data_IF_969260397815
#
_entry.id   IF_969260397815
#
_cell.length_a   1.000
_cell.length_b   1.000
_cell.length_c   1.000
_cell.angle_alpha   90.00
_cell.angle_beta   90.00
_cell.angle_gamma   90.00
#
_symmetry.space_group_name_H-M   'P 1'
#
loop_
_entity.id
_entity.type
_entity.pdbx_description
1 polymer ?
#
# COMPACT_ATOMS: atom_id res chain seq x y z
N UNK A 1 -122.84 -78.13 -43.48
CA UNK A 1 -121.67 -77.18 -43.94
C UNK A 1 -121.70 -75.91 -43.59
N UNK A 2 -122.35 -75.22 -43.23
CA UNK A 2 -121.83 -73.52 -42.85
C UNK A 2 -121.05 -73.41 -41.53
N UNK A 3 -121.34 -74.01 -40.34
CA UNK A 3 -120.94 -74.72 -38.89
C UNK A 3 -118.89 -74.24 -39.36
N UNK A 4 -118.69 -75.51 -40.45
CA UNK A 4 -117.22 -75.35 -40.40
C UNK A 4 -116.84 -74.18 -41.75
N UNK A 5 -117.40 -73.74 -42.30
CA UNK A 5 -116.83 -72.53 -42.99
C UNK A 5 -116.49 -71.25 -41.68
N UNK A 6 -117.74 -71.21 -40.90
CA UNK A 6 -117.43 -69.95 -39.86
C UNK A 6 -116.15 -70.16 -38.82
N UNK A 7 -115.59 -71.54 -38.54
CA UNK A 7 -115.17 -71.91 -37.64
C UNK A 7 -113.72 -71.62 -38.38
N UNK A 8 -113.03 -71.86 -39.69
CA UNK A 8 -112.24 -71.91 -41.03
C UNK A 8 -111.73 -70.24 -40.98
N UNK A 9 -112.98 -69.32 -40.86
CA UNK A 9 -112.54 -67.98 -41.45
C UNK A 9 -112.02 -67.13 -39.84
N UNK A 10 -112.60 -67.66 -38.71
CA UNK A 10 -112.49 -67.98 -37.58
C UNK A 10 -111.03 -67.76 -37.43
N UNK A 11 -111.03 -69.05 -37.58
CA UNK A 11 -109.11 -69.79 -37.88
C UNK A 11 -108.33 -68.44 -37.99
N UNK A 12 -108.53 -68.21 -39.54
CA UNK A 12 -108.13 -67.70 -40.55
C UNK A 12 -107.85 -65.81 -40.32
N UNK A 13 -108.86 -65.49 -39.20
CA UNK A 13 -108.68 -64.64 -38.68
C UNK A 13 -107.89 -63.81 -37.75
N UNK A 14 -108.23 -64.93 -36.88
CA UNK A 14 -106.83 -65.10 -35.30
C UNK A 14 -105.61 -65.14 -35.51
N UNK A 15 -105.64 -65.99 -36.80
CA UNK A 15 -103.88 -66.30 -37.52
C UNK A 15 -103.45 -64.94 -38.05
N UNK A 16 -104.03 -64.12 -38.93
CA UNK A 16 -104.18 -62.77 -39.32
C UNK A 16 -104.06 -61.72 -38.25
N UNK A 17 -104.99 -61.79 -36.82
CA UNK A 17 -104.58 -61.18 -36.30
C UNK A 17 -103.34 -61.02 -35.16
N UNK A 18 -102.62 -62.33 -35.01
CA UNK A 18 -101.95 -62.72 -34.26
C UNK A 18 -100.33 -62.65 -35.38
N UNK A 19 -100.49 -62.59 -36.76
CA UNK A 19 -99.07 -62.24 -37.61
C UNK A 19 -99.37 -60.51 -37.90
N UNK A 20 -100.58 -59.75 -38.13
CA UNK A 20 -100.46 -58.14 -37.78
C UNK A 20 -100.03 -57.58 -36.51
N UNK A 21 -99.98 -58.11 -34.96
CA UNK A 21 -99.63 -57.96 -33.91
C UNK A 21 -97.69 -58.19 -33.58
N UNK A 22 -97.72 -59.04 -34.35
CA UNK A 22 -96.04 -59.77 -34.34
C UNK A 22 -95.19 -59.05 -35.45
N UNK A 23 -96.09 -58.57 -36.41
CA UNK A 23 -95.53 -57.89 -37.64
C UNK A 23 -95.16 -56.06 -37.09
N UNK A 24 -96.16 -55.71 -36.50
CA UNK A 24 -96.14 -53.95 -35.46
C UNK A 24 -95.40 -54.24 -34.60
N UNK A 25 -95.27 -55.17 -33.77
CA UNK A 25 -94.39 -55.41 -32.85
C UNK A 25 -92.98 -55.24 -33.09
N UNK A 26 -92.46 -56.30 -34.23
CA UNK A 26 -90.90 -56.36 -34.83
C UNK A 26 -90.43 -54.84 -35.43
N UNK A 27 -91.24 -54.39 -36.38
CA UNK A 27 -91.23 -53.17 -36.97
C UNK A 27 -91.31 -52.04 -35.78
N UNK A 28 -91.96 -51.84 -35.04
CA UNK A 28 -91.82 -50.80 -33.71
C UNK A 28 -90.53 -50.61 -32.91
N UNK A 29 -89.86 -52.58 -32.94
CA UNK A 29 -89.02 -52.63 -32.20
C UNK A 29 -87.84 -52.46 -32.90
N UNK A 30 -87.68 -53.04 -34.15
CA UNK A 30 -86.48 -52.04 -34.98
C UNK A 30 -86.14 -50.74 -35.43
N UNK A 31 -87.58 -50.37 -35.14
CA UNK A 31 -87.49 -48.79 -35.54
C UNK A 31 -86.67 -48.13 -33.88
N UNK A 32 -87.26 -48.40 -33.19
CA UNK A 32 -86.40 -48.32 -31.76
C UNK A 32 -85.27 -48.43 -31.40
N UNK A 33 -85.06 -49.47 -32.08
CA UNK A 33 -82.97 -49.82 -32.10
C UNK A 33 -82.83 -48.70 -32.67
N UNK A 34 -83.03 -48.52 -34.21
CA UNK A 34 -82.11 -47.75 -34.98
C UNK A 34 -82.37 -46.01 -34.42
N UNK A 35 -83.37 -45.43 -34.29
CA UNK A 35 -82.91 -44.36 -33.00
C UNK A 35 -82.49 -44.47 -32.18
N UNK A 36 -82.36 -45.51 -31.18
CA UNK A 36 -81.50 -45.28 -30.16
C UNK A 36 -80.05 -45.65 -30.35
N UNK A 37 -79.49 -46.18 -31.79
CA UNK A 37 -78.36 -46.28 -31.82
C UNK A 37 -77.53 -45.24 -32.63
N UNK A 38 -78.90 -44.38 -33.32
CA UNK A 38 -78.39 -42.76 -33.80
C UNK A 38 -78.39 -41.69 -33.11
N UNK A 39 -79.70 -41.71 -31.89
CA UNK A 39 -78.61 -41.04 -30.83
C UNK A 39 -77.58 -41.33 -29.84
N UNK A 40 -77.37 -42.41 -29.73
CA UNK A 40 -76.21 -42.42 -28.81
C UNK A 40 -75.15 -42.54 -29.97
N UNK A 41 -74.88 -42.88 -30.80
CA UNK A 41 -73.68 -42.19 -32.09
C UNK A 41 -73.51 -40.47 -32.03
N UNK A 42 -74.85 -39.76 -32.12
CA UNK A 42 -75.13 -38.43 -32.20
C UNK A 42 -74.14 -38.06 -30.91
N UNK A 43 -74.84 -38.67 -29.40
CA UNK A 43 -74.41 -38.17 -28.21
C UNK A 43 -72.16 -38.45 -28.32
N UNK A 44 -72.03 -39.63 -28.64
CA UNK A 44 -70.57 -39.82 -28.56
C UNK A 44 -69.99 -38.77 -29.55
N UNK A 45 -70.60 -38.70 -30.93
CA UNK A 45 -69.91 -37.39 -31.49
C UNK A 45 -70.00 -36.39 -31.10
N UNK A 46 -70.86 -35.83 -30.17
CA UNK A 46 -71.03 -34.74 -29.86
C UNK A 46 -69.75 -34.45 -28.55
N UNK A 47 -70.19 -35.23 -27.61
CA UNK A 47 -68.59 -35.45 -27.01
C UNK A 47 -67.26 -35.49 -27.17
N UNK A 48 -67.18 -36.28 -28.29
CA UNK A 48 -65.92 -36.20 -29.23
C UNK A 48 -65.39 -34.90 -29.53
N UNK A 49 -66.85 -34.25 -29.71
CA UNK A 49 -65.80 -32.78 -30.55
C UNK A 49 -65.40 -31.62 -29.57
N UNK A 50 -66.52 -31.69 -28.13
CA UNK A 50 -66.32 -31.18 -27.13
C UNK A 50 -64.89 -31.46 -26.42
N UNK A 51 -64.84 -32.12 -26.26
CA UNK A 51 -63.29 -32.79 -26.17
C UNK A 51 -62.01 -32.57 -26.89
N UNK A 52 -62.16 -32.83 -27.85
CA UNK A 52 -61.35 -32.34 -28.40
C UNK A 52 -61.34 -30.84 -29.08
N UNK A 53 -61.97 -29.60 -28.76
CA UNK A 53 -62.23 -28.52 -28.45
C UNK A 53 -61.68 -27.91 -27.33
N UNK A 54 -62.03 -28.24 -25.91
CA UNK A 54 -61.09 -28.40 -25.06
C UNK A 54 -59.72 -29.22 -25.51
N UNK A 55 -59.50 -29.77 -25.82
CA UNK A 55 -57.83 -30.30 -25.44
C UNK A 55 -56.88 -29.29 -26.74
N UNK A 56 -57.67 -28.74 -27.61
CA UNK A 56 -57.17 -27.96 -28.17
C UNK A 56 -56.92 -26.00 -27.53
N UNK A 57 -57.92 -26.16 -26.99
CA UNK A 57 -58.11 -24.92 -25.88
C UNK A 57 -57.24 -24.98 -25.39
N UNK A 58 -57.14 -26.17 -24.39
CA UNK A 58 -55.66 -26.23 -23.13
C UNK A 58 -54.28 -26.20 -24.12
N UNK A 59 -53.99 -26.96 -25.25
CA UNK A 59 -52.76 -26.51 -26.21
C UNK A 59 -52.59 -25.41 -26.16
N UNK A 60 -53.28 -24.62 -26.83
CA UNK A 60 -52.80 -22.66 -27.36
C UNK A 60 -52.51 -22.34 -25.84
N UNK A 61 -53.58 -22.96 -24.79
CA UNK A 61 -52.94 -22.25 -23.38
C UNK A 61 -51.91 -22.14 -23.04
N UNK A 62 -51.79 -23.44 -23.39
CA UNK A 62 -49.94 -23.99 -22.48
C UNK A 62 -48.92 -23.39 -23.62
N UNK A 63 -49.41 -23.14 -24.65
CA UNK A 63 -48.38 -22.44 -25.96
C UNK A 63 -48.19 -21.33 -25.84
N UNK A 64 -49.23 -20.55 -25.54
CA UNK A 64 -48.81 -18.68 -25.18
C UNK A 64 -48.19 -18.44 -23.71
N UNK A 65 -48.58 -19.60 -22.63
CA UNK A 65 -48.24 -19.58 -21.06
C UNK A 65 -46.60 -19.56 -21.94
N UNK A 66 -45.84 -20.74 -22.30
CA UNK A 66 -44.70 -20.91 -22.37
C UNK A 66 -44.66 -19.75 -23.10
N UNK A 67 -44.65 -19.75 -24.13
CA UNK A 67 -44.15 -17.83 -25.27
C UNK A 67 -43.85 -17.07 -24.47
N UNK A 68 -45.01 -16.37 -23.11
CA UNK A 68 -45.27 -15.25 -22.86
C UNK A 68 -43.68 -15.52 -21.88
N UNK A 69 -43.27 -16.75 -20.57
CA UNK A 69 -42.85 -16.92 -20.21
C UNK A 69 -41.11 -16.94 -20.57
N UNK A 70 -41.08 -17.62 -21.68
CA UNK A 70 -39.79 -16.87 -22.83
C UNK A 70 -39.45 -15.32 -22.67
N UNK A 71 -40.51 -14.84 -23.67
CA UNK A 71 -40.68 -13.65 -23.69
C UNK A 71 -40.06 -12.52 -22.40
N UNK A 72 -40.54 -13.04 -20.96
CA UNK A 72 -40.69 -12.46 -19.75
C UNK A 72 -38.97 -12.83 -19.40
N UNK A 73 -38.59 -13.85 -19.28
CA UNK A 73 -36.91 -14.87 -18.97
C UNK A 73 -36.12 -13.64 -20.18
N UNK A 74 -36.51 -13.81 -21.48
CA UNK A 74 -35.65 -12.56 -22.47
C UNK A 74 -35.68 -11.46 -21.99
N UNK A 75 -36.30 -10.91 -21.47
CA UNK A 75 -36.72 -9.05 -21.07
C UNK A 75 -35.64 -8.93 -20.05
N UNK A 76 -35.71 -10.08 -18.74
CA UNK A 76 -35.17 -9.74 -17.75
C UNK A 76 -33.36 -10.22 -18.27
N UNK A 77 -33.21 -11.30 -18.87
CA UNK A 77 -31.73 -11.14 -19.15
C UNK A 77 -31.15 -10.15 -20.19
N UNK A 78 -31.97 -9.34 -21.12
CA UNK A 78 -31.67 -8.08 -21.36
C UNK A 78 -31.10 -7.13 -20.62
N UNK A 79 -32.61 -6.76 -19.47
CA UNK A 79 -32.12 -5.77 -18.53
C UNK A 79 -31.17 -6.04 -17.60
N UNK A 80 -31.10 -6.78 -17.05
CA UNK A 80 -29.56 -7.45 -16.34
C UNK A 80 -27.80 -6.45 -17.00
N UNK A 81 -28.26 -7.71 -18.38
CA UNK A 81 -27.06 -6.95 -19.03
C UNK A 81 -27.29 -5.49 -19.57
N UNK A 82 -28.15 -4.98 -19.79
CA UNK A 82 -27.96 -3.49 -19.84
C UNK A 82 -27.28 -2.81 -18.67
N UNK A 83 -27.97 -3.10 -17.32
CA UNK A 83 -27.34 -2.62 -16.15
C UNK A 83 -26.13 -2.61 -15.92
N UNK A 84 -25.86 -3.92 -16.20
CA UNK A 84 -24.12 -4.63 -15.93
C UNK A 84 -23.07 -3.81 -16.94
N UNK A 85 -23.90 -3.94 -17.88
CA UNK A 85 -22.79 -2.62 -18.72
C UNK A 85 -22.73 -1.46 -18.50
N UNK A 86 -23.70 -0.92 -18.10
CA UNK A 86 -23.81 0.37 -17.85
C UNK A 86 -23.13 0.73 -16.71
N UNK A 87 -23.10 -0.32 -15.38
CA UNK A 87 -22.33 -0.17 -14.16
C UNK A 87 -21.00 -0.49 -14.63
N UNK A 88 -20.51 -1.08 -15.47
CA UNK A 88 -19.07 -1.37 -15.60
C UNK A 88 -18.62 0.38 -16.56
N UNK A 89 -18.80 0.90 -16.81
CA UNK A 89 -18.88 1.90 -18.61
C UNK A 89 -19.01 3.06 -17.19
N UNK A 90 -19.84 3.63 -16.00
CA UNK A 90 -19.40 4.66 -15.39
C UNK A 90 -18.35 4.04 -14.37
N UNK A 91 -18.34 3.26 -13.72
CA UNK A 91 -16.89 2.91 -13.09
C UNK A 91 -15.18 2.81 -14.05
N UNK A 92 -15.69 2.65 -15.31
CA UNK A 92 -14.14 2.98 -16.30
C UNK A 92 -14.19 4.48 -16.16
N UNK A 93 -15.15 5.35 -16.40
CA UNK A 93 -14.96 6.47 -16.72
C UNK A 93 -14.71 7.39 -15.61
N UNK A 94 -15.17 7.20 -14.27
CA UNK A 94 -14.72 7.13 -13.02
C UNK A 94 -13.37 6.81 -12.78
N UNK A 95 -12.99 5.51 -13.04
CA UNK A 95 -11.33 5.40 -12.96
C UNK A 95 -10.72 6.33 -13.91
N UNK A 96 -11.10 6.41 -15.35
CA UNK A 96 -10.77 7.38 -16.31
C UNK A 96 -10.16 8.69 -15.78
N UNK A 97 -11.44 9.14 -14.97
CA UNK A 97 -11.25 10.91 -14.33
C UNK A 97 -10.23 11.10 -13.41
N UNK A 98 -10.18 9.84 -12.67
CA UNK A 98 -9.12 9.69 -11.12
C UNK A 98 -7.63 9.67 -11.76
N UNK A 99 -7.13 8.69 -12.55
CA UNK A 99 -6.11 9.05 -13.53
C UNK A 99 -6.01 9.76 -14.20
N UNK A 100 -6.45 10.66 -14.90
CA UNK A 100 -6.83 12.25 -15.61
C UNK A 100 -6.11 12.68 -14.38
N UNK A 101 -6.97 12.85 -13.57
CA UNK A 101 -6.76 14.26 -12.30
C UNK A 101 -5.04 14.08 -11.49
N UNK A 102 -5.19 12.85 -11.44
CA UNK A 102 -3.48 12.08 -10.49
C UNK A 102 -2.50 12.40 -11.79
N UNK A 103 -2.49 12.48 -12.99
CA UNK A 103 -1.05 12.77 -14.26
C UNK A 103 -1.60 14.23 -14.38
N UNK A 104 -2.84 15.14 -14.10
CA UNK A 104 -2.63 16.36 -14.51
C UNK A 104 -1.62 16.93 -13.39
N UNK A 105 -2.26 16.46 -12.12
CA UNK A 105 -1.94 17.03 -10.64
C UNK A 105 0.02 16.28 -10.26
N UNK A 106 0.63 15.19 -11.25
CA UNK A 106 1.88 14.98 -11.36
C UNK A 106 2.39 16.01 -12.00
N UNK A 107 2.06 16.09 -12.98
CA UNK A 107 2.77 16.99 -14.11
C UNK A 107 2.82 18.42 -13.34
N UNK A 108 1.79 19.02 -12.69
CA UNK A 108 2.09 20.06 -11.79
C UNK A 108 3.56 20.21 -11.24
N UNK A 109 3.40 19.07 -10.41
CA UNK A 109 4.52 18.97 -9.23
C UNK A 109 5.79 18.48 -9.79
N UNK A 110 5.90 18.39 -11.31
CA UNK A 110 7.12 17.96 -12.08
C UNK A 110 7.46 19.41 -12.38
N UNK A 111 6.52 20.01 -12.80
CA UNK A 111 7.13 21.50 -13.50
C UNK A 111 7.34 22.57 -12.50
N UNK A 112 6.84 22.12 -11.32
CA UNK A 112 7.07 22.86 -10.25
C UNK A 112 8.19 22.55 -9.69
N UNK A 113 8.93 21.35 -9.58
CA UNK A 113 10.50 20.47 -9.56
C UNK A 113 11.57 21.31 -9.89
N UNK A 114 11.20 21.54 -11.63
CA UNK A 114 12.15 22.33 -12.42
C UNK A 114 12.20 23.54 -12.33
N UNK A 115 11.39 24.00 -12.06
CA UNK A 115 11.50 25.45 -11.81
C UNK A 115 12.22 25.80 -10.12
N UNK A 116 11.90 24.70 -9.23
CA UNK A 116 12.78 24.87 -8.28
C UNK A 116 14.48 24.62 -8.10
N UNK A 117 14.74 23.31 -8.94
CA UNK A 117 15.65 23.12 -10.07
C UNK A 117 16.98 24.13 -10.31
N UNK A 118 15.71 24.90 -10.99
CA UNK A 118 16.40 26.24 -11.77
C UNK A 118 16.93 27.24 -11.10
N UNK A 119 15.82 27.69 -9.93
CA UNK A 119 16.46 28.59 -9.22
C UNK A 119 18.21 27.68 -8.19
N UNK A 120 17.66 26.53 -7.45
CA UNK A 120 18.45 26.19 -7.26
C UNK A 120 20.00 26.29 -7.88
N UNK A 121 20.05 25.86 -9.45
CA UNK A 121 20.77 26.15 -9.89
C UNK A 121 21.32 27.23 -9.92
N UNK A 122 20.69 28.20 -10.21
CA UNK A 122 21.26 29.85 -10.02
C UNK A 122 22.21 30.14 -8.88
N UNK A 123 21.42 29.96 -7.76
CA UNK A 123 22.04 29.93 -5.94
C UNK A 123 23.23 29.43 -6.23
N UNK A 124 23.70 27.91 -6.99
CA UNK A 124 24.79 27.37 -6.74
C UNK A 124 25.86 27.95 -7.76
N UNK A 125 25.40 28.82 -8.85
CA UNK A 125 26.34 29.59 -9.09
C UNK A 125 26.80 30.59 -8.75
N UNK A 126 26.27 31.95 -7.65
CA UNK A 126 26.18 32.41 -6.90
C UNK A 126 27.62 32.32 -5.53
N UNK A 127 26.86 31.08 -5.11
CA UNK A 127 27.90 30.40 -4.07
C UNK A 127 29.45 30.40 -4.62
N UNK A 128 29.28 29.72 -5.80
CA UNK A 128 30.53 29.40 -6.32
C UNK A 128 31.52 30.27 -6.24
N UNK A 129 30.71 31.56 -6.78
CA UNK A 129 31.67 33.20 -7.07
C UNK A 129 31.94 33.15 -5.69
N UNK A 130 30.92 33.04 -4.20
CA UNK A 130 31.41 33.59 -3.10
C UNK A 130 32.65 32.45 -2.48
N UNK A 131 32.45 31.29 -2.20
CA UNK A 131 33.43 30.71 -2.46
C UNK A 131 34.86 31.06 -2.99
N UNK A 132 35.06 31.31 -4.27
CA UNK A 132 36.02 31.97 -4.59
C UNK A 132 36.78 32.81 -4.20
N UNK A 133 35.98 34.13 -3.79
CA UNK A 133 36.34 35.54 -2.91
C UNK A 133 36.94 34.85 -2.22
N UNK A 134 35.99 34.49 -0.80
CA UNK A 134 36.53 34.16 0.56
C UNK A 134 37.91 33.26 0.19
N UNK A 135 38.30 32.49 -0.51
CA UNK A 135 39.52 31.61 -0.84
C UNK A 135 40.75 32.59 -1.02
N UNK A 136 40.48 33.66 -1.70
CA UNK A 136 41.22 34.67 -2.13
C UNK A 136 41.79 35.44 -0.99
N UNK A 137 40.85 35.87 0.05
CA UNK A 137 40.82 36.72 1.06
C UNK A 137 41.41 35.99 1.85
N UNK A 138 41.54 34.81 2.20
CA UNK A 138 42.11 33.96 2.99
C UNK A 138 43.61 33.56 3.01
N UNK A 139 43.83 33.20 1.40
CA UNK A 139 45.11 33.31 1.10
C UNK A 139 46.31 34.32 0.87
N UNK A 140 45.40 36.39 0.93
CA UNK A 140 46.09 37.21 1.00
C UNK A 140 46.22 37.30 2.35
N UNK A 141 45.23 37.29 3.73
CA UNK A 141 45.58 36.92 5.22
C UNK A 141 46.91 36.36 5.75
N UNK A 142 46.84 34.90 5.45
CA UNK A 142 47.88 33.67 5.63
C UNK A 142 49.25 34.45 4.78
N UNK A 143 49.18 35.38 3.78
CA UNK A 143 50.55 35.86 3.15
C UNK A 143 50.97 37.16 4.23
N UNK A 144 49.97 38.07 4.17
CA UNK A 144 50.22 39.05 5.73
C UNK A 144 50.53 38.10 7.39
N UNK A 145 49.97 37.32 7.27
CA UNK A 145 50.54 36.57 8.88
C UNK A 145 51.49 36.19 8.52
N UNK A 146 52.14 35.71 7.66
CA UNK A 146 53.46 34.63 7.60
C UNK A 146 54.89 36.06 7.40
N UNK A 147 54.46 37.62 6.93
CA UNK A 147 55.19 38.19 6.92
C UNK A 147 55.70 38.92 8.24
N UNK A 148 54.40 38.95 8.96
CA UNK A 148 54.44 39.79 10.26
C UNK A 148 55.08 38.50 11.48
N UNK A 149 55.04 37.62 10.91
CA UNK A 149 55.79 36.41 11.69
C UNK A 149 57.15 36.49 11.65
N UNK A 150 57.76 36.65 10.41
CA UNK A 150 59.04 37.05 9.93
C UNK A 150 59.38 37.71 10.50
N UNK A 151 58.84 39.50 10.36
CA UNK A 151 58.95 40.40 11.67
C UNK A 151 59.47 40.73 13.00
N UNK A 152 58.61 39.86 13.17
CA UNK A 152 58.51 39.12 14.92
C UNK A 152 59.82 38.65 15.18
N UNK A 153 59.96 37.53 13.91
CA UNK A 153 61.10 36.21 14.47
C UNK A 153 62.48 37.75 14.61
N UNK A 154 62.37 38.33 13.88
CA UNK A 154 63.44 39.63 13.29
C UNK A 154 63.98 40.49 14.52
N UNK A 155 62.69 41.25 14.89
CA UNK A 155 62.74 41.46 16.20
C UNK A 155 63.05 41.39 17.59
N UNK A 156 62.82 39.75 17.73
CA UNK A 156 63.25 38.80 19.03
C UNK A 156 65.09 38.50 18.53
N UNK A 157 65.41 38.41 17.67
CA UNK A 157 67.29 38.13 17.18
C UNK A 157 68.08 39.35 17.66
N UNK A 158 67.25 40.78 16.85
CA UNK A 158 68.13 41.97 17.69
C UNK A 158 67.64 42.44 18.96
N UNK A 159 66.80 41.85 19.43
CA UNK A 159 66.83 41.90 21.21
C UNK A 159 67.46 41.14 21.85
N UNK A 160 67.80 39.86 21.10
CA UNK A 160 68.91 38.96 22.12
C UNK A 160 70.24 39.38 21.59
N UNK A 161 70.17 40.18 20.24
CA UNK A 161 71.90 40.78 20.20
C UNK A 161 71.76 41.38 21.04
N UNK A 162 71.19 42.56 21.38
CA UNK A 162 70.66 43.90 22.63
C UNK A 162 71.26 43.03 23.99
N UNK A 163 70.68 42.17 24.44
CA UNK A 163 71.04 41.54 25.51
C UNK A 163 72.28 40.80 25.88
N UNK A 164 73.00 40.43 24.86
CA UNK A 164 74.23 39.53 25.11
C UNK A 164 75.82 40.77 25.05
N UNK A 165 75.13 41.97 24.49
CA UNK A 165 75.53 43.60 25.12
C UNK A 165 75.63 44.06 26.14
N UNK A 166 74.55 43.47 26.52
CA UNK A 166 74.20 44.18 28.26
C UNK A 166 74.73 43.37 29.26
N UNK A 167 75.64 42.32 28.99
CA UNK A 167 75.66 41.32 29.84
C UNK A 167 76.98 41.33 30.33
N UNK A 168 77.24 42.71 30.02
CA UNK A 168 79.50 42.65 30.56
C UNK A 168 79.15 44.07 31.33
N UNK A 169 78.05 44.33 31.25
CA UNK A 169 77.62 45.68 32.16
C UNK A 169 76.68 45.62 33.23
N UNK A 170 76.94 44.55 34.58
CA UNK A 170 76.16 44.77 35.64
C UNK A 170 76.09 43.59 36.44
N UNK A 171 77.30 43.06 37.06
CA UNK A 171 77.70 42.73 38.47
C UNK A 171 77.35 43.55 39.68
N UNK A 172 75.89 44.14 39.76
CA UNK A 172 75.52 44.49 41.12
C UNK A 172 74.20 45.22 41.19
N UNK A 173 73.41 44.41 41.61
CA UNK A 173 72.53 44.59 43.00
C UNK A 173 71.64 43.76 43.20
N UNK A 174 71.20 43.70 44.66
CA UNK A 174 70.43 42.28 45.16
C UNK A 174 69.32 42.38 44.89
N UNK A 175 68.35 41.57 45.36
CA UNK A 175 66.76 41.47 45.77
C UNK A 175 65.83 41.42 45.37
N UNK A 176 65.04 40.34 45.85
CA UNK A 176 63.65 40.42 46.15
C UNK A 176 62.67 40.78 45.79
N UNK A 177 61.62 39.93 45.29
CA UNK A 177 59.79 40.12 45.46
C UNK A 177 59.44 38.68 45.01
N UNK A 178 58.50 38.14 45.88
CA UNK A 178 57.48 37.05 45.56
C UNK A 178 56.63 37.58 46.35
N UNK A 179 54.98 37.83 46.12
CA UNK A 179 53.86 38.24 46.33
C UNK A 179 52.86 37.88 45.46
N UNK A 180 52.25 36.12 45.14
CA UNK A 180 50.74 36.40 46.22
C UNK A 180 49.89 37.53 46.00
N UNK A 181 49.09 37.08 45.16
CA UNK A 181 47.70 37.68 45.53
C UNK A 181 46.57 36.88 45.08
N UNK A 182 45.74 36.04 45.98
CA UNK A 182 44.38 35.46 45.79
C UNK A 182 43.58 36.14 45.74
N UNK A 183 42.73 36.16 45.00
CA UNK A 183 41.24 36.65 45.26
C UNK A 183 40.41 35.27 45.29
N UNK A 184 40.09 35.01 46.25
CA UNK A 184 39.05 33.94 45.90
C UNK A 184 37.49 34.63 46.28
N UNK A 185 36.93 34.66 44.90
CA UNK A 185 35.31 34.20 44.83
C UNK A 185 34.99 33.51 43.61
N UNK A 186 33.85 32.88 43.62
CA UNK A 186 33.32 32.16 42.25
C UNK A 186 34.78 31.24 41.42
N UNK A 187 34.67 29.96 42.32
CA UNK A 187 35.29 28.39 41.47
C UNK A 187 34.36 27.48 41.43
N UNK A 188 33.50 26.90 42.20
CA UNK A 188 32.99 25.86 42.18
C UNK A 188 32.10 25.45 41.26
N UNK A 189 31.74 26.50 40.45
CA UNK A 189 30.81 26.14 39.50
C UNK A 189 31.97 25.74 38.26
N UNK A 190 32.50 26.46 37.78
CA UNK A 190 33.21 26.96 36.90
C UNK A 190 34.43 25.26 37.00
N UNK A 191 34.96 24.64 37.67
CA UNK A 191 35.29 23.42 38.00
C UNK A 191 34.77 21.85 37.79
N UNK A 192 33.17 22.01 37.48
CA UNK A 192 32.70 21.00 37.44
C UNK A 192 31.88 21.17 35.37
N UNK A 193 32.18 22.08 35.05
CA UNK A 193 31.77 22.90 33.84
C UNK A 193 32.92 22.16 32.79
N UNK A 194 34.14 22.58 33.55
CA UNK A 194 35.45 21.81 33.38
C UNK A 194 35.68 20.38 32.86
N UNK A 195 34.88 19.85 34.07
CA UNK A 195 35.07 18.30 34.07
C UNK A 195 33.88 17.84 33.02
N UNK A 196 33.02 18.35 32.45
CA UNK A 196 31.73 17.50 31.99
C UNK A 196 32.21 17.46 30.29
N UNK A 197 32.95 18.70 29.54
CA UNK A 197 33.46 18.84 28.28
C UNK A 197 34.33 18.08 28.29
N UNK A 198 35.24 17.91 29.74
CA UNK A 198 36.31 16.36 29.25
C UNK A 198 36.16 15.45 28.73
N UNK A 199 34.68 14.79 29.85
CA UNK A 199 34.63 13.27 29.27
C UNK A 199 33.82 13.07 28.13
N UNK A 200 33.12 13.83 27.34
CA UNK A 200 32.78 14.26 26.04
C UNK A 200 34.10 14.48 25.39
N UNK A 201 35.46 15.27 25.43
CA UNK A 201 36.42 15.28 24.69
C UNK A 201 36.86 13.67 24.86
N UNK A 202 36.95 12.79 26.05
CA UNK A 202 37.50 12.26 25.93
C UNK A 202 36.88 11.12 25.48
N UNK A 203 35.69 10.95 24.98
CA UNK A 203 34.73 10.39 23.94
C UNK A 203 34.91 10.25 22.96
N UNK A 204 35.31 11.80 22.04
CA UNK A 204 35.78 11.90 21.18
C UNK A 204 36.94 11.40 20.32
N UNK A 205 37.72 11.06 21.86
CA UNK A 205 39.47 10.67 21.60
C UNK A 205 39.62 9.40 21.02
N UNK A 206 38.62 8.58 22.03
CA UNK A 206 38.72 6.99 21.82
C UNK A 206 37.65 6.77 20.64
N UNK A 207 36.67 7.32 20.21
CA UNK A 207 35.99 7.27 19.26
C UNK A 207 37.22 7.34 17.54
N UNK A 208 37.89 8.02 17.80
CA UNK A 208 38.67 8.44 16.98
C UNK A 208 39.50 7.65 17.03
N UNK A 209 39.80 6.35 17.56
CA UNK A 209 41.09 5.43 17.97
C UNK A 209 40.54 4.10 17.43
N UNK A 210 38.75 4.29 17.27
CA UNK A 210 38.36 3.02 17.32
C UNK A 210 37.97 1.94 18.07
N UNK A 211 37.88 2.75 19.36
CA UNK A 211 37.22 2.75 20.72
C UNK A 211 36.27 2.62 21.46
N UNK A 212 35.17 1.79 20.70
CA UNK A 212 33.92 2.63 20.71
C UNK A 212 33.24 2.22 21.91
N UNK A 213 33.40 1.21 22.54
CA UNK A 213 33.10 0.41 24.08
C UNK A 213 33.19 1.86 25.20
N UNK A 214 34.35 2.51 25.32
CA UNK A 214 35.48 3.63 25.63
C UNK A 214 34.61 4.40 25.35
N UNK A 215 34.15 5.23 24.27
CA UNK A 215 33.53 6.46 24.19
C UNK A 215 32.52 6.32 24.54
N UNK A 216 31.91 4.88 24.78
CA UNK A 216 30.32 4.79 25.13
C UNK A 216 29.88 5.09 26.69
N UNK A 217 31.11 4.65 27.22
CA UNK A 217 30.91 4.93 28.36
C UNK A 217 31.44 6.27 28.81
N UNK A 218 32.55 7.15 28.32
CA UNK A 218 32.98 8.68 28.33
C UNK A 218 31.53 9.33 28.17
N UNK A 219 30.61 8.92 26.86
CA UNK A 219 30.12 10.03 26.60
C UNK A 219 28.66 9.76 27.86
N UNK A 220 28.29 8.27 28.00
CA UNK A 220 27.44 8.21 29.23
C UNK A 220 27.32 8.82 30.29
N UNK A 221 29.09 9.31 31.12
CA UNK A 221 29.45 9.83 31.93
C UNK A 221 28.91 11.35 31.65
N UNK A 222 29.37 11.44 30.68
CA UNK A 222 29.23 13.16 30.42
C UNK A 222 27.30 13.35 30.71
N UNK A 223 26.89 12.00 29.99
CA UNK A 223 25.08 12.59 29.96
C UNK A 223 24.78 12.79 31.78
N UNK A 224 25.03 11.64 32.19
CA UNK A 224 25.12 11.51 34.00
C UNK A 224 25.30 12.48 34.52
N UNK A 225 26.28 13.14 33.95
CA UNK A 225 26.44 15.03 34.60
C UNK A 225 25.76 15.66 34.53
N UNK A 226 24.41 15.33 34.21
CA UNK A 226 23.65 16.30 33.81
C UNK A 226 24.09 17.90 33.78
N UNK A 227 24.60 18.42 32.86
CA UNK A 227 24.77 19.49 32.48
C UNK A 227 23.97 20.14 32.16
N UNK A 228 23.80 21.66 32.80
CA UNK A 228 22.83 22.44 32.76
C UNK A 228 22.54 23.12 31.55
N UNK A 229 23.82 22.88 30.23
CA UNK A 229 23.10 22.89 29.11
C UNK A 229 22.64 21.82 28.37
N UNK A 230 21.70 21.61 27.95
CA UNK A 230 20.60 20.34 27.35
C UNK A 230 21.25 20.54 26.14
N UNK A 231 21.92 21.18 25.60
CA UNK A 231 22.91 20.65 23.70
C UNK A 231 23.81 20.09 24.14
N UNK A 232 24.63 20.27 24.91
CA UNK A 232 25.63 19.17 25.67
C UNK A 232 25.17 17.33 25.55
N UNK A 233 23.82 17.60 26.21
CA UNK A 233 23.19 16.41 26.39
C UNK A 233 23.11 15.46 25.17
N UNK A 234 22.13 16.56 24.33
CA UNK A 234 21.80 16.10 23.08
C UNK A 234 23.12 15.86 21.76
N UNK A 235 24.32 16.63 21.96
CA UNK A 235 25.48 16.06 21.20
C UNK A 235 26.45 14.95 22.01
N UNK A 236 25.98 14.59 23.23
CA UNK A 236 26.32 13.55 23.48
C UNK A 236 25.71 12.12 23.16
N UNK A 237 24.49 12.20 23.32
CA UNK A 237 23.48 11.19 22.93
C UNK A 237 23.62 10.67 21.45
N UNK A 238 24.15 12.12 20.59
CA UNK A 238 24.43 11.99 19.47
C UNK A 238 25.17 11.17 18.87
N UNK A 239 26.72 11.54 19.93
CA UNK A 239 27.86 10.98 19.55
C UNK A 239 28.02 9.33 20.25
N UNK A 240 26.93 9.05 21.13
CA UNK A 240 26.84 7.84 21.60
C UNK A 240 26.50 6.92 20.50
N UNK A 241 24.85 7.50 20.10
CA UNK A 241 24.03 6.60 18.85
C UNK A 241 25.37 6.02 17.38
N UNK A 242 25.99 6.97 17.44
CA UNK A 242 27.32 6.48 16.72
C UNK A 242 28.26 5.80 16.76
N UNK A 243 28.53 5.74 18.03
CA UNK A 243 29.35 4.37 18.72
C UNK A 243 28.30 2.98 18.32
N UNK A 244 27.32 3.04 18.35
CA UNK A 244 26.57 1.96 18.59
C UNK A 244 26.07 1.59 17.19
N UNK A 245 26.04 2.63 16.49
CA UNK A 245 25.93 2.10 15.24
C UNK A 245 27.03 1.61 14.93
N UNK A 246 28.37 2.02 14.82
CA UNK A 246 29.65 1.14 14.17
C UNK A 246 29.91 -0.12 15.22
N UNK A 247 29.40 -0.72 16.53
CA UNK A 247 28.98 -1.82 17.15
C UNK A 247 27.75 -2.58 16.36
N UNK A 248 26.76 -2.18 15.63
CA UNK A 248 25.86 -2.29 14.89
C UNK A 248 24.64 -2.87 15.47
N UNK A 249 24.39 -2.25 16.99
CA UNK A 249 23.51 -2.16 17.92
C UNK A 249 22.45 -1.07 17.84
N UNK A 250 21.70 -1.86 16.58
CA UNK A 250 20.65 -0.45 15.84
C UNK A 250 19.34 0.22 16.94
N UNK A 251 19.01 -0.86 17.61
CA UNK A 251 18.08 -0.31 18.69
C UNK A 251 18.45 0.67 19.72
N UNK A 252 20.07 0.54 20.43
CA UNK A 252 20.62 1.23 21.16
C UNK A 252 20.65 2.55 20.33
N UNK A 253 20.92 2.66 18.61
CA UNK A 253 20.89 3.77 18.25
C UNK A 253 19.72 4.64 18.16
N UNK A 254 18.70 3.84 17.72
CA UNK A 254 17.11 4.42 17.79
C UNK A 254 17.18 5.15 19.03
N UNK A 255 17.57 4.62 20.16
CA UNK A 255 17.00 5.12 21.83
C UNK A 255 17.61 6.78 21.81
N UNK A 256 19.39 6.43 21.64
CA UNK A 256 19.70 7.74 21.96
C UNK A 256 19.33 8.34 20.83
N UNK A 257 19.61 8.35 19.61
CA UNK A 257 18.92 9.32 18.54
C UNK A 257 17.83 9.77 19.26
N UNK A 258 16.62 9.43 19.51
CA UNK A 258 15.49 10.30 19.58
C UNK A 258 15.42 10.66 21.45
N UNK A 259 16.06 10.38 22.21
CA UNK A 259 16.47 11.51 23.03
C UNK A 259 17.47 12.27 22.58
N UNK A 260 18.36 12.57 21.90
CA UNK A 260 18.60 13.61 21.26
C UNK A 260 18.16 14.12 20.52
N UNK A 261 17.50 13.94 20.07
CA UNK A 261 16.24 14.74 18.89
C UNK A 261 14.67 15.15 20.17
N UNK A 262 14.53 14.52 21.06
CA UNK A 262 13.75 15.52 21.99
C UNK A 262 14.21 16.56 22.55
N UNK A 263 15.59 16.74 22.37
CA UNK A 263 16.29 18.05 22.89
C UNK A 263 16.46 18.93 21.23
N UNK A 264 16.86 18.65 20.19
CA UNK A 264 17.42 19.00 19.40
C UNK A 264 16.19 18.81 18.11
N UNK A 265 15.18 19.11 17.88
CA UNK A 265 14.29 18.04 16.87
C UNK A 265 14.83 18.33 15.39
N UNK A 266 15.59 18.74 15.50
CA UNK A 266 16.28 19.15 14.01
C UNK A 266 17.53 18.94 13.56
N UNK A 267 18.01 18.48 14.66
CA UNK A 267 19.82 17.65 14.52
C UNK A 267 19.85 16.63 13.12
N UNK A 268 20.32 16.93 11.82
CA UNK A 268 20.34 16.32 10.58
C UNK A 268 21.16 15.13 11.01
N UNK A 269 22.26 15.34 11.49
CA UNK A 269 22.66 14.20 11.58
C UNK A 269 22.36 13.21 12.00
N UNK A 270 21.14 13.73 13.45
CA UNK A 270 21.08 12.08 13.97
C UNK A 270 20.04 11.92 13.40
N UNK A 271 19.32 12.82 12.77
CA UNK A 271 18.05 12.26 12.10
C UNK A 271 18.43 11.03 10.64
N UNK A 272 19.75 11.54 10.43
CA UNK A 272 19.85 10.54 9.79
C UNK A 272 20.60 9.06 9.99
N UNK A 273 20.85 9.25 11.23
CA UNK A 273 21.36 8.11 11.25
C UNK A 273 20.43 7.17 12.05
N UNK A 274 19.14 7.53 12.58
CA UNK A 274 18.31 7.22 13.27
C UNK A 274 17.24 6.52 11.97
N UNK A 275 17.37 6.94 10.77
CA UNK A 275 16.87 6.20 9.76
C UNK A 275 17.63 5.62 9.15
N UNK A 276 18.77 5.75 9.18
CA UNK A 276 19.93 4.53 9.05
C UNK A 276 19.36 2.99 9.53
N UNK A 277 19.39 3.73 11.38
CA UNK A 277 19.14 2.17 12.01
C UNK A 277 17.18 1.64 11.85
N UNK A 278 16.21 2.48 11.62
CA UNK A 278 15.49 1.97 11.08
C UNK A 278 15.64 1.19 10.02
N UNK A 279 16.52 2.00 8.98
CA UNK A 279 16.52 0.84 7.29
C UNK A 279 16.94 -0.39 7.66
N UNK A 280 18.00 -0.62 8.52
CA UNK A 280 18.84 -1.67 9.01
C UNK A 280 17.94 -2.57 9.98
N UNK A 281 16.84 -2.24 10.63
CA UNK A 281 15.71 -3.21 10.75
C UNK A 281 14.72 -3.56 10.31
N UNK A 282 14.93 -2.72 9.11
CA UNK A 282 13.88 -2.88 7.93
C UNK A 282 12.36 -2.41 8.33
N UNK A 283 12.57 -1.43 9.44
CA UNK A 283 11.78 -0.80 9.59
C UNK A 283 11.38 0.43 8.69
N UNK A 284 11.28 0.55 7.49
CA UNK A 284 11.29 1.49 6.33
C UNK A 284 10.07 2.47 6.33
N UNK A 285 8.82 2.48 7.10
CA UNK A 285 7.87 3.54 7.30
C UNK A 285 8.62 4.71 8.21
N UNK A 286 9.32 4.33 9.27
CA UNK A 286 9.85 4.96 10.48
C UNK A 286 11.08 6.04 9.64
N UNK A 287 11.79 4.76 8.72
CA UNK A 287 13.02 5.91 8.08
C UNK A 287 12.69 6.61 7.10
N UNK A 288 11.92 6.20 6.56
CA UNK A 288 11.23 7.82 5.39
C UNK A 288 10.49 8.77 6.37
N UNK A 289 9.84 8.45 7.80
CA UNK A 289 9.67 9.79 8.05
C UNK A 289 10.51 10.56 8.82
N UNK A 290 11.66 10.21 9.19
CA UNK A 290 13.08 11.13 9.16
C UNK A 290 13.92 11.71 8.47
N UNK A 291 13.43 10.62 7.14
CA UNK A 291 14.46 11.55 6.02
C UNK A 291 13.82 12.42 5.13
N UNK A 292 12.12 12.45 5.39
CA UNK A 292 10.89 13.46 4.86
C UNK A 292 11.61 14.25 5.68
N UNK A 293 11.50 14.47 7.07
CA UNK A 293 11.74 15.64 7.89
C UNK A 293 13.25 16.25 7.46
N UNK A 294 14.46 15.26 7.22
CA UNK A 294 15.97 15.72 6.96
C UNK A 294 15.53 17.25 5.45
N UNK A 295 14.64 16.75 4.29
CA UNK A 295 14.20 16.66 3.69
C UNK A 295 13.66 18.18 3.68
N UNK A 296 12.52 18.32 4.57
CA UNK A 296 11.73 19.49 5.09
C UNK A 296 12.30 20.32 5.49
N UNK A 297 13.52 20.34 6.41
CA UNK A 297 14.49 21.49 7.11
C UNK A 297 15.98 21.61 6.15
N UNK A 298 16.63 20.55 5.20
CA UNK A 298 17.29 20.88 4.14
C UNK A 298 16.94 20.36 3.21
N UNK A 299 15.78 21.32 2.02
CA UNK A 299 15.42 20.92 1.01
C UNK A 299 17.11 20.66 0.18
N UNK A 300 17.65 21.20 -0.06
CA UNK A 300 18.91 21.10 -1.33
C UNK A 300 19.70 20.20 -0.92
N UNK A 301 19.39 19.12 0.43
CA UNK A 301 20.34 18.41 0.63
C UNK A 301 20.16 16.77 -0.02
N UNK A 302 21.11 16.92 -1.68
CA UNK A 302 20.89 15.79 -2.43
C UNK A 302 21.16 14.66 -2.55
N UNK A 303 22.03 14.00 -0.99
CA UNK A 303 21.66 12.97 0.10
C UNK A 303 20.42 12.33 0.59
N UNK A 304 19.88 13.06 0.96
CA UNK A 304 18.63 12.84 1.45
C UNK A 304 17.67 12.13 0.04
N UNK A 305 17.42 13.03 -0.94
CA UNK A 305 16.40 12.62 -1.90
C UNK A 305 17.31 11.12 -2.08
N UNK A 306 18.28 10.92 -2.84
CA UNK A 306 18.82 9.66 -3.12
C UNK A 306 18.52 8.76 -2.01
N UNK A 307 18.46 8.85 -0.78
CA UNK A 307 18.39 8.05 0.05
C UNK A 307 16.55 7.38 0.65
N UNK A 308 16.11 8.56 0.48
CA UNK A 308 14.61 8.09 0.08
C UNK A 308 14.52 7.35 -0.74
N UNK A 309 14.47 7.92 -2.17
CA UNK A 309 14.31 6.07 -3.36
C UNK A 309 14.76 5.19 -3.28
N UNK A 310 15.93 5.34 -2.48
CA UNK A 310 16.88 3.66 -1.86
C UNK A 310 15.64 2.87 -0.73
N UNK A 311 15.36 3.63 0.25
CA UNK A 311 14.81 3.16 1.11
C UNK A 311 13.08 2.34 0.92
N UNK A 312 12.53 3.72 -0.20
CA UNK A 312 11.23 2.93 -0.94
C UNK A 312 11.30 1.88 -1.68
N UNK A 313 12.66 1.78 -2.97
CA UNK A 313 12.94 0.40 -3.28
C UNK A 313 13.14 -0.57 -2.36
N UNK A 314 13.76 -0.45 -1.60
CA UNK A 314 13.89 -1.44 -0.37
C UNK A 314 12.80 -2.14 0.29
N UNK A 315 11.93 -1.01 0.48
CA UNK A 315 10.63 -1.25 0.92
C UNK A 315 9.39 -2.10 -0.08
N UNK A 316 9.67 -1.36 -1.56
CA UNK A 316 8.92 -2.35 -2.39
C UNK A 316 9.33 -3.82 -2.20
N UNK A 317 10.95 -3.88 -2.78
CA UNK A 317 11.31 -5.24 -2.62
C UNK A 317 10.95 -6.42 -1.80
N UNK A 318 11.02 -5.55 -0.38
CA UNK A 318 10.17 -6.76 0.78
C UNK A 318 8.91 -6.72 0.56
N UNK A 319 8.31 -6.14 0.34
CA UNK A 319 6.95 -6.51 0.25
C UNK A 319 6.22 -7.25 -0.90
N UNK A 320 7.05 -7.14 -2.14
CA UNK A 320 7.06 -8.09 -3.48
C UNK A 320 7.26 -9.59 -2.75
N UNK A 321 8.27 -9.83 -2.14
CA UNK A 321 9.08 -10.94 -1.22
C UNK A 321 8.15 -11.76 -0.37
N UNK A 322 7.20 -10.56 0.12
CA UNK A 322 6.30 -11.15 0.84
C UNK A 322 4.88 -11.65 0.72
N UNK A 323 4.67 -11.15 -0.65
CA UNK A 323 3.65 -11.43 -1.36
C UNK A 323 4.20 -12.53 -2.57
N UNK A 324 5.24 -12.86 -2.64
CA UNK A 324 5.34 -14.05 -3.42
C UNK A 324 5.75 -15.13 -1.96
N UNK A 325 6.16 -14.83 -1.26
CA UNK A 325 6.41 -16.15 -0.11
C UNK A 325 4.64 -16.15 0.21
N UNK A 326 3.59 -15.31 0.26
CA UNK A 326 2.77 -15.50 0.69
C UNK A 326 1.59 -16.44 -0.24
N UNK A 327 1.93 -16.07 -1.48
CA UNK A 327 1.19 -16.54 -2.86
C UNK A 327 1.38 -17.94 -2.93
N UNK A 328 2.73 -18.15 -2.34
CA UNK A 328 3.72 -20.01 -2.49
C UNK A 328 3.39 -20.65 -1.75
N UNK A 329 2.73 -20.19 -0.65
CA UNK A 329 1.90 -21.31 0.85
C UNK A 329 0.94 -21.00 0.85
N UNK A 330 0.12 -20.27 0.33
CA UNK A 330 -1.77 -20.20 -0.22
C UNK A 330 -0.91 -21.68 -1.49
N UNK A 331 -0.75 -21.51 -2.69
CA UNK A 331 -0.23 -22.89 -3.62
C UNK A 331 -0.13 -24.00 -2.95
N UNK A 332 0.67 -24.17 -1.25
CA UNK A 332 1.10 -25.05 -1.15
C UNK A 332 -0.20 -26.01 -0.56
N UNK A 333 -1.20 -24.78 -0.32
CA UNK A 333 -2.16 -24.71 0.94
C UNK A 333 -3.51 -25.60 -0.16
N UNK A 334 -3.52 -25.13 -1.49
CA UNK A 334 -4.39 -25.17 -2.57
C UNK A 334 -3.96 -26.48 -2.90
N UNK A 335 -2.54 -26.89 -2.83
CA UNK A 335 -2.63 -28.40 -3.54
C UNK A 335 -2.41 -29.23 -2.49
N UNK A 336 -2.64 -28.87 -1.31
CA UNK A 336 -2.85 -30.30 0.06
C UNK A 336 -4.00 -30.52 -0.30
N UNK A 337 -5.23 -29.54 -0.49
CA UNK A 337 -6.41 -29.75 -0.61
C UNK A 337 -6.51 -30.58 -2.09
N UNK A 338 -6.89 -29.63 -2.92
CA UNK A 338 -6.60 -30.76 -4.32
C UNK A 338 -6.34 -31.77 -4.79
N UNK A 339 -5.21 -32.05 -4.42
CA UNK A 339 -4.14 -32.81 -4.09
C UNK A 339 -5.34 -34.32 -4.20
N UNK A 340 -5.93 -34.37 -3.02
CA UNK A 340 -6.84 -35.69 -2.15
C UNK A 340 -7.61 -36.21 -3.89
N UNK A 341 -7.75 -34.99 -4.33
CA UNK A 341 -9.18 -35.11 -5.64
C UNK A 341 -8.11 -35.26 -7.01
N UNK A 342 -6.61 -35.84 -6.89
CA UNK A 342 -5.58 -35.67 -8.32
C UNK A 342 -5.77 -34.43 -9.02
N UNK A 343 -6.19 -33.39 -8.28
CA UNK A 343 -6.57 -31.67 -8.65
C UNK A 343 -4.91 -30.57 -8.38
N UNK A 344 -4.43 -29.84 -8.99
CA UNK A 344 -3.14 -29.30 -8.64
C UNK A 344 -3.93 -27.54 -8.57
N UNK A 345 -3.69 -26.79 -8.01
CA UNK A 345 -3.84 -25.33 -8.41
C UNK A 345 -3.57 -24.93 -9.64
N UNK A 346 -2.64 -25.86 -10.20
CA UNK A 346 -1.62 -25.28 -11.78
C UNK A 346 -3.04 -25.55 -12.79
N UNK A 347 -4.02 -26.76 -12.26
CA UNK A 347 -5.17 -26.57 -13.16
C UNK A 347 -6.09 -25.75 -13.39
N UNK A 348 -6.04 -24.67 -12.69
CA UNK A 348 -7.02 -23.45 -12.54
C UNK A 348 -6.24 -22.24 -13.33
N UNK A 349 -6.42 -21.49 -14.50
CA UNK A 349 -5.67 -20.58 -14.93
C UNK A 349 -6.33 -19.54 -15.07
N UNK A 350 -6.25 -18.06 -14.52
CA UNK A 350 -6.78 -17.01 -14.43
C UNK A 350 -6.94 -16.40 -16.30
N UNK A 351 -7.99 -16.02 -16.74
CA UNK A 351 -8.02 -15.91 -18.15
C UNK A 351 -8.32 -14.69 -18.36
N UNK A 352 -7.86 -13.20 -18.72
CA UNK A 352 -8.19 -11.83 -18.79
C UNK A 352 -9.21 -12.18 -19.99
N UNK A 353 -10.32 -11.56 -20.27
CA UNK A 353 -11.20 -11.11 -21.54
C UNK A 353 -10.82 -9.81 -22.03
N UNK A 354 -10.33 -9.56 -22.88
CA UNK A 354 -9.86 -8.56 -23.94
C UNK A 354 -10.58 -7.47 -23.66
N UNK A 355 -12.14 -7.64 -23.89
CA UNK A 355 -13.07 -6.98 -23.76
C UNK A 355 -13.39 -5.90 -22.96
N UNK A 356 -13.59 -6.72 -21.77
CA UNK A 356 -14.36 -6.15 -20.29
C UNK A 356 -13.37 -6.06 -19.49
N UNK A 357 -11.69 -6.73 -19.53
CA UNK A 357 -10.70 -6.85 -18.53
C UNK A 357 -11.16 -7.63 -17.44
N UNK A 358 -11.84 -8.18 -17.30
CA UNK A 358 -12.55 -9.12 -16.48
C UNK A 358 -11.44 -9.87 -16.31
N UNK A 359 -11.28 -10.72 -15.25
CA UNK A 359 -10.69 -12.67 -14.85
C UNK A 359 -11.26 -13.63 -14.64
N UNK A 360 -11.59 -14.47 -15.76
CA UNK A 360 -12.15 -15.62 -15.71
C UNK A 360 -11.16 -16.46 -14.62
N UNK A 361 -12.03 -17.88 -14.21
CA UNK A 361 -10.70 -19.11 -13.75
C UNK A 361 -11.57 -20.20 -14.64
N UNK A 362 -10.75 -21.12 -15.21
CA UNK A 362 -10.66 -21.81 -16.14
C UNK A 362 -9.68 -22.72 -15.93
N UNK A 363 -10.48 -24.30 -15.69
CA UNK A 363 -10.17 -25.57 -15.82
C UNK A 363 -9.44 -26.13 -16.42
N UNK A 364 -8.27 -26.36 -16.08
CA UNK A 364 -7.55 -27.37 -17.54
C UNK A 364 -7.03 -28.37 -17.00
N UNK A 365 -7.15 -29.53 -17.38
CA UNK A 365 -7.19 -31.12 -16.68
C UNK A 365 -5.62 -31.71 -17.41
#
# INVERSE_FOLDING_TARGET
MQKNQLNQLNQETNQLNQETNQLNQNQNQNELNQETNQLNQNELNQKTNQLNQNQNQNQNQNQNQNENQNQKTNQLNQNQNQETNQLNQNQLNQNQNELNQETNQLNQETNQLNQETNQLNQNQNQNQNQNQNQNQNQNQLNQETNQLNQETNQLNQNQNQNQNQNQNQNQNQKSKYKSKSKSKYKSKSKSKYKSKSKSKEKGNLFFRKGEFDEAIECYTKAIEAKPPDDNLISICYGNRSLCYSKLGQWEDVIDDCTESLKIQPNYIKVLFRRADAFQQLTRFSEALEDLEKISQIDPLLKEVHSKILQVRKLAQEKQENQKEEMMGQLKNLGNKILGKFGLSTDNFKTVKDPQTGAYSIQFQK
#
